data_IF_974676956003
#
_entry.id   IF_974676956003
#
_cell.length_a   1.000
_cell.length_b   1.000
_cell.length_c   1.000
_cell.angle_alpha   90.00
_cell.angle_beta   90.00
_cell.angle_gamma   90.00
#
_symmetry.space_group_name_H-M   'P 1'
#
loop_
_entity.id
_entity.type
_entity.pdbx_description
1 polymer ?
#
# COMPACT_ATOMS: atom_id res chain seq x y z
N UNK A 1 -1.03 5.63 -9.70
CA UNK A 1 -1.35 5.02 -8.82
C UNK A 1 -0.92 3.45 -8.81
N UNK A 2 -1.10 2.94 -7.65
CA UNK A 2 -1.12 1.49 -7.41
C UNK A 2 -2.30 0.95 -6.53
N UNK A 3 -2.78 0.33 -7.40
CA UNK A 3 -4.10 -0.10 -6.80
C UNK A 3 -4.26 -2.16 -6.67
N UNK A 4 -3.73 -2.44 -5.24
CA UNK A 4 -3.67 -3.81 -4.90
C UNK A 4 -5.13 -4.40 -4.78
N UNK A 5 -5.44 -5.49 -5.30
CA UNK A 5 -6.93 -6.24 -5.03
C UNK A 5 -6.70 -7.85 -4.83
N UNK A 6 -7.33 -8.56 -4.48
CA UNK A 6 -7.75 -9.82 -4.42
C UNK A 6 -8.84 -10.18 -4.91
N UNK A 7 -8.38 -10.24 -6.77
CA UNK A 7 -9.41 -10.29 -7.59
C UNK A 7 -10.38 -8.82 -7.28
N UNK A 8 -11.55 -9.94 -8.37
CA UNK A 8 -12.67 -8.85 -8.10
C UNK A 8 -13.51 -8.72 -7.24
N UNK A 9 -12.90 -8.14 -6.03
CA UNK A 9 -13.94 -8.21 -4.61
C UNK A 9 -14.76 -6.97 -4.88
N UNK A 10 -15.79 -7.35 -4.34
CA UNK A 10 -16.85 -6.34 -4.21
C UNK A 10 -16.88 -5.05 -4.38
N UNK A 11 -16.02 -4.10 -3.59
CA UNK A 11 -15.76 -2.83 -3.34
C UNK A 11 -14.28 -2.31 -4.35
N UNK A 12 -13.73 -3.28 -5.62
CA UNK A 12 -13.13 -2.86 -6.25
C UNK A 12 -13.68 -2.10 -7.51
N UNK A 13 -14.66 -2.13 -8.07
CA UNK A 13 -15.33 -1.12 -9.14
C UNK A 13 -15.64 0.04 -8.45
N UNK A 14 -16.30 0.32 -7.27
CA UNK A 14 -16.31 1.38 -6.96
C UNK A 14 -14.94 2.46 -6.81
N UNK A 15 -13.84 1.77 -5.93
CA UNK A 15 -12.45 1.99 -5.87
C UNK A 15 -11.59 2.21 -7.20
N UNK A 16 -11.86 1.72 -8.28
CA UNK A 16 -11.80 2.05 -9.81
C UNK A 16 -12.63 2.72 -10.43
N UNK A 17 -13.82 3.40 -10.27
CA UNK A 17 -14.62 4.25 -10.41
C UNK A 17 -14.53 5.56 -10.13
N UNK A 18 -13.95 5.52 -8.67
CA UNK A 18 -13.75 7.10 -7.88
C UNK A 18 -12.35 7.32 -8.34
N UNK A 19 -11.28 6.43 -8.63
CA UNK A 19 -9.75 6.81 -9.40
C UNK A 19 -9.96 7.48 -10.36
N UNK A 20 -11.01 7.08 -11.60
CA UNK A 20 -11.37 7.52 -12.89
C UNK A 20 -11.74 8.97 -13.04
N UNK A 21 -12.84 9.13 -11.60
CA UNK A 21 -13.47 10.78 -11.73
C UNK A 21 -12.41 11.21 -10.93
N UNK A 22 -11.26 11.45 -10.33
CA UNK A 22 -10.27 12.33 -10.00
C UNK A 22 -10.69 14.07 -10.76
N UNK A 23 -10.57 14.83 -10.24
CA UNK A 23 -9.85 15.96 -10.85
C UNK A 23 -8.77 16.32 -11.67
N UNK A 24 -7.58 15.14 -10.65
CA UNK A 24 -6.33 15.32 -11.71
C UNK A 24 -6.37 13.67 -11.15
N UNK A 25 -6.48 13.16 -12.88
CA UNK A 25 -6.43 11.69 -12.49
C UNK A 25 -4.93 11.61 -12.60
N UNK A 26 -4.60 9.85 -12.20
CA UNK A 26 -3.16 9.92 -12.17
C UNK A 26 -2.80 9.80 -13.47
N UNK A 27 -1.22 9.50 -14.16
CA UNK A 27 -0.64 9.54 -15.41
C UNK A 27 -0.89 7.89 -15.71
N UNK A 28 -0.76 6.90 -14.81
CA UNK A 28 -0.88 5.71 -14.86
C UNK A 28 -1.57 4.75 -13.85
N UNK A 29 -2.25 4.45 -13.63
CA UNK A 29 -2.73 3.00 -13.27
C UNK A 29 -2.61 1.41 -13.30
N UNK A 30 -1.47 1.24 -11.87
CA UNK A 30 -1.46 -0.53 -11.96
C UNK A 30 -2.51 -0.83 -11.24
N UNK A 31 -2.69 -1.97 -11.89
CA UNK A 31 -4.00 -2.95 -10.92
C UNK A 31 -3.42 -4.24 -10.75
N UNK A 32 -2.59 -4.35 -9.15
CA UNK A 32 -2.07 -6.09 -8.71
C UNK A 32 -2.86 -6.71 -8.18
N UNK A 33 -3.35 -7.39 -9.15
CA UNK A 33 -3.82 -8.38 -8.73
C UNK A 33 -3.37 -9.87 -7.50
N UNK A 34 -3.52 -10.18 -6.98
CA UNK A 34 -3.42 -11.12 -5.67
C UNK A 34 -3.88 -12.08 -5.51
N UNK A 35 -4.78 -12.28 -6.62
CA UNK A 35 -6.06 -13.15 -6.62
C UNK A 35 -5.34 -14.71 -6.20
N UNK A 36 -5.41 -15.39 -5.17
CA UNK A 36 -5.19 -17.13 -5.45
C UNK A 36 -6.53 -18.07 -5.27
N UNK A 37 -6.91 -18.78 -5.60
CA UNK A 37 -8.32 -19.84 -5.48
C UNK A 37 -8.48 -20.07 -3.95
N UNK A 38 -7.30 -19.43 -3.07
CA UNK A 38 -7.46 -19.24 -1.76
C UNK A 38 -8.35 -18.00 -0.86
N UNK A 39 -7.64 -16.87 -1.97
CA UNK A 39 -8.48 -15.66 -0.94
C UNK A 39 -9.18 -14.70 -1.85
N UNK A 40 -9.44 -15.00 -3.51
CA UNK A 40 -10.23 -14.34 -3.77
C UNK A 40 -11.44 -14.38 -3.68
N UNK A 41 -12.08 -12.56 -3.15
CA UNK A 41 -13.42 -12.45 -2.93
C UNK A 41 -14.64 -12.17 -3.76
N UNK A 42 -14.19 -12.31 -5.07
CA UNK A 42 -14.70 -12.02 -5.85
C UNK A 42 -15.45 -13.06 -6.36
N UNK A 43 -16.81 -12.51 -7.53
CA UNK A 43 -17.94 -13.39 -7.92
C UNK A 43 -17.53 -14.30 -9.35
N UNK A 44 -15.99 -14.00 -9.58
CA UNK A 44 -15.59 -14.37 -10.79
C UNK A 44 -15.07 -13.71 -11.98
N UNK A 45 -15.94 -12.82 -11.77
CA UNK A 45 -15.89 -11.58 -12.69
C UNK A 45 -14.37 -11.26 -12.74
N UNK A 46 -13.31 -11.14 -14.01
CA UNK A 46 -12.21 -10.77 -14.43
C UNK A 46 -12.11 -9.24 -14.15
N UNK A 47 -11.01 -8.88 -13.39
CA UNK A 47 -10.19 -7.88 -13.22
C UNK A 47 -10.65 -7.19 -14.61
N UNK A 48 -10.44 -7.54 -15.22
CA UNK A 48 -9.95 -6.65 -16.86
C UNK A 48 -11.51 -5.78 -17.36
N UNK A 49 -12.92 -6.64 -16.90
CA UNK A 49 -13.75 -6.32 -16.96
C UNK A 49 -14.28 -5.27 -16.11
N UNK A 50 -14.38 -5.13 -14.95
CA UNK A 50 -14.15 -3.87 -14.11
C UNK A 50 -13.37 -2.76 -14.08
N UNK A 51 -12.14 -2.76 -14.87
CA UNK A 51 -11.15 -1.80 -15.51
C UNK A 51 -11.96 -1.32 -16.77
N UNK A 52 -12.32 -1.72 -17.46
CA UNK A 52 -13.34 -1.62 -18.78
C UNK A 52 -14.35 -0.46 -17.73
N UNK A 53 -15.33 -1.54 -17.20
CA UNK A 53 -16.21 -1.02 -16.97
C UNK A 53 -16.43 0.59 -15.92
N UNK A 54 -15.04 0.77 -15.44
CA UNK A 54 -14.79 1.90 -14.49
C UNK A 54 -14.66 2.96 -15.50
N UNK A 55 -14.23 3.04 -17.03
CA UNK A 55 -13.98 3.82 -17.82
C UNK A 55 -12.85 4.74 -17.10
N UNK A 56 -11.87 4.16 -16.48
CA UNK A 56 -10.50 4.66 -15.74
C UNK A 56 -9.64 4.29 -17.39
N UNK A 57 -9.73 3.28 -18.22
CA UNK A 57 -8.79 3.79 -19.50
C UNK A 57 -8.85 4.68 -20.28
N UNK A 58 -10.21 5.79 -20.38
CA UNK A 58 -10.49 6.63 -20.87
C UNK A 58 -9.37 7.97 -20.48
N UNK A 59 -9.14 7.67 -19.22
CA UNK A 59 -8.45 8.82 -18.84
C UNK A 59 -6.89 9.17 -18.33
N UNK A 60 -6.16 7.57 -18.02
CA UNK A 60 -5.56 7.17 -17.98
C UNK A 60 -4.91 5.77 -18.48
N UNK A 61 -3.43 5.82 -18.37
CA UNK A 61 -3.40 4.28 -18.94
C UNK A 61 -3.22 3.49 -17.89
N UNK A 62 -4.13 2.15 -18.08
CA UNK A 62 -4.03 0.95 -17.26
C UNK A 62 -3.15 -0.13 -17.41
N UNK A 63 -2.91 -0.45 -16.39
CA UNK A 63 -2.01 -1.69 -16.87
C UNK A 63 -2.34 -2.92 -15.22
N UNK A 64 -2.87 -4.27 -15.98
CA UNK A 64 -3.23 -5.26 -15.08
C UNK A 64 -2.21 -6.15 -15.00
N UNK A 65 -1.39 -6.09 -13.29
CA UNK A 65 -0.58 -6.91 -13.26
C UNK A 65 -0.62 -8.51 -11.96
N UNK A 66 -0.60 -9.74 -12.47
CA UNK A 66 -1.15 -10.77 -11.45
C UNK A 66 0.38 -11.18 -11.28
N UNK A 67 0.34 -11.03 -9.71
CA UNK A 67 1.09 -11.49 -8.34
C UNK A 67 1.03 -12.25 -7.39
N UNK A 68 0.53 -13.57 -7.88
CA UNK A 68 0.41 -14.69 -7.21
C UNK A 68 0.34 -15.13 -5.89
N UNK A 69 1.76 -14.66 -5.57
CA UNK A 69 2.39 -15.16 -4.14
C UNK A 69 2.53 -13.71 -2.79
N UNK A 70 1.75 -12.78 -3.52
CA UNK A 70 2.06 -11.71 -1.92
C UNK A 70 1.64 -12.18 -0.92
N UNK A 71 2.79 -11.80 0.06
CA UNK A 71 2.32 -11.99 1.17
C UNK A 71 1.99 -10.65 2.34
N UNK A 72 2.13 -9.86 1.74
CA UNK A 72 1.68 -8.25 2.24
C UNK A 72 1.14 -7.36 0.87
N UNK A 73 0.33 -6.40 1.59
CA UNK A 73 -0.13 -5.62 0.79
C UNK A 73 1.61 -4.72 0.00
N UNK A 74 2.65 -4.41 0.94
CA UNK A 74 3.73 -4.07 0.73
C UNK A 74 4.58 -4.65 -0.08
N UNK A 75 4.31 -6.17 -0.24
CA UNK A 75 5.07 -7.53 -0.59
C UNK A 75 4.28 -7.49 -2.46
N UNK A 76 3.06 -6.85 -2.53
CA UNK A 76 2.47 -6.97 -3.38
C UNK A 76 2.73 -5.40 -4.58
N UNK A 77 2.34 -4.39 -3.90
CA UNK A 77 3.07 -3.30 -4.50
C UNK A 77 4.44 -3.44 -4.69
N UNK A 78 5.66 -3.68 -4.25
CA UNK A 78 6.90 -3.79 -4.82
C UNK A 78 6.82 -4.83 -5.60
N UNK A 79 6.32 -6.06 -5.90
CA UNK A 79 6.20 -6.58 -6.69
C UNK A 79 5.95 -6.19 -8.13
N UNK A 80 4.39 -5.58 -8.45
CA UNK A 80 4.02 -5.23 -9.01
C UNK A 80 4.14 -4.13 -9.86
N UNK A 81 5.33 -3.22 -9.13
CA UNK A 81 6.32 -1.74 -9.67
C UNK A 81 7.53 -2.78 -10.58
N UNK A 82 7.73 -3.77 -9.82
CA UNK A 82 8.87 -4.18 -10.75
C UNK A 82 8.46 -5.04 -11.63
N UNK A 83 7.06 -5.71 -12.04
CA UNK A 83 6.79 -6.17 -12.93
C UNK A 83 6.62 -5.17 -13.70
N UNK A 84 5.81 -4.27 -13.57
CA UNK A 84 5.49 -3.45 -14.62
C UNK A 84 6.72 -2.62 -15.32
N UNK A 85 7.91 -2.46 -14.32
CA UNK A 85 9.08 -1.94 -14.39
C UNK A 85 10.11 -2.83 -15.79
N UNK A 86 9.76 -4.26 -16.04
CA UNK A 86 9.81 -5.13 -16.61
C UNK A 86 8.84 -5.05 -17.84
N UNK A 87 7.86 -4.87 -17.75
CA UNK A 87 7.02 -4.66 -19.41
C UNK A 87 7.28 -3.17 -19.86
N UNK A 88 7.61 -2.15 -19.15
CA UNK A 88 8.50 -1.04 -20.21
C UNK A 88 9.68 -1.66 -20.48
N UNK A 89 10.66 -2.00 -20.12
CA UNK A 89 11.78 -2.13 -20.41
C UNK A 89 11.88 -3.03 -21.96
N UNK A 90 11.01 -4.01 -21.66
CA UNK A 90 10.83 -5.26 -23.28
C UNK A 90 9.63 -4.18 -24.18
N UNK A 91 9.18 -3.24 -24.07
CA UNK A 91 8.84 -2.40 -24.82
C UNK A 91 9.30 -1.65 -25.56
N UNK A 92 10.30 -0.91 -24.81
CA UNK A 92 11.28 -0.12 -25.00
C UNK A 92 12.52 -0.67 -25.78
N UNK A 93 12.97 -2.31 -25.36
CA UNK A 93 13.93 -3.04 -25.93
C UNK A 93 13.27 -3.29 -28.11
N UNK A 94 11.84 -3.56 -28.04
CA UNK A 94 11.40 -4.28 -29.08
C UNK A 94 11.18 -3.00 -30.29
N UNK A 95 10.63 -1.78 -29.47
CA UNK A 95 10.79 -0.48 -30.26
C UNK A 95 12.22 -0.03 -30.76
N UNK A 96 13.05 0.13 -30.25
CA UNK A 96 14.64 -0.16 -30.33
C UNK A 96 15.31 -1.31 -31.96
N UNK A 97 14.13 -2.30 -31.38
CA UNK A 97 14.75 -3.33 -32.88
C UNK A 97 14.15 -3.15 -34.10
N UNK A 98 12.94 -2.72 -33.63
CA UNK A 98 12.16 -2.34 -35.00
C UNK A 98 12.64 -1.24 -35.62
N UNK A 99 13.52 -0.29 -34.76
CA UNK A 99 13.72 0.99 -35.80
C UNK A 99 15.08 0.90 -36.32
N UNK A 100 16.18 -0.18 -36.11
CA UNK A 100 17.47 -0.40 -36.58
C UNK A 100 17.39 -1.12 -37.59
N UNK A 101 15.69 -1.72 -38.44
CA UNK A 101 15.67 -2.46 -39.15
C UNK A 101 15.36 -1.52 -40.78
N UNK A 102 14.71 -0.34 -40.35
CA UNK A 102 14.71 1.12 -41.42
C UNK A 102 15.43 1.73 -41.80
N UNK A 103 16.80 1.39 -41.34
CA UNK A 103 17.83 2.30 -41.39
C UNK A 103 18.72 2.27 -42.38
N UNK A 104 18.77 1.69 -43.83
CA UNK A 104 19.56 1.09 -44.75
C UNK A 104 18.86 2.16 -46.35
N UNK A 105 19.00 3.43 -46.00
CA UNK A 105 19.39 3.80 -47.65
C UNK A 105 18.53 5.81 -47.47
N UNK A 106 19.16 6.47 -47.65
CA UNK A 106 19.39 7.88 -47.80
C UNK A 106 19.56 8.90 -47.22
N UNK A 107 20.72 9.34 -47.76
CA UNK A 107 21.86 10.51 -47.20
C UNK A 107 20.99 11.90 -46.66
N UNK A 108 21.66 13.23 -45.78
CA UNK A 108 21.44 14.19 -45.62
C UNK A 108 20.40 15.13 -45.91
N UNK A 109 19.72 16.17 -44.96
CA UNK A 109 20.08 17.65 -44.59
C UNK A 109 19.43 18.19 -43.46
N UNK A 110 20.09 19.42 -43.02
CA UNK A 110 19.85 20.33 -42.43
C UNK A 110 18.65 20.83 -41.19
N UNK A 111 19.21 21.01 -40.18
CA UNK A 111 18.88 21.82 -39.35
C UNK A 111 17.24 21.93 -38.70
N UNK A 112 17.21 21.98 -37.30
CA UNK A 112 15.82 22.52 -37.00
C UNK A 112 15.30 21.83 -35.46
N UNK A 113 16.46 22.82 -34.35
CA UNK A 113 16.67 22.47 -32.87
C UNK A 113 14.62 23.18 -32.71
N UNK A 114 13.49 21.42 -32.73
CA UNK A 114 12.98 22.23 -31.99
C UNK A 114 12.99 21.01 -30.49
N UNK A 115 13.06 22.09 -29.08
CA UNK A 115 12.97 21.45 -28.27
C UNK A 115 11.73 20.54 -27.66
N UNK A 116 11.28 19.46 -28.36
CA UNK A 116 10.25 18.47 -27.81
C UNK A 116 9.94 18.59 -26.30
N UNK A 117 8.99 19.13 -25.54
CA UNK A 117 8.59 18.58 -24.25
C UNK A 117 8.04 17.61 -24.30
N UNK A 118 9.01 16.94 -23.61
CA UNK A 118 8.92 15.33 -23.42
C UNK A 118 7.98 15.27 -22.22
N UNK A 119 6.93 14.99 -22.52
CA UNK A 119 5.89 14.47 -21.36
C UNK A 119 5.90 13.50 -20.28
N UNK A 120 5.65 14.02 -19.00
CA UNK A 120 6.03 12.50 -18.18
C UNK A 120 5.41 11.32 -18.44
N UNK A 121 4.50 11.56 -19.67
CA UNK A 121 4.16 10.36 -19.88
C UNK A 121 5.31 9.25 -20.87
N UNK A 122 5.88 10.21 -21.53
CA UNK A 122 6.81 9.48 -22.14
C UNK A 122 8.05 9.41 -21.49
N UNK A 123 8.48 9.73 -20.19
CA UNK A 123 9.47 9.32 -19.41
C UNK A 123 9.11 8.48 -18.90
N UNK A 124 7.81 7.94 -18.31
CA UNK A 124 7.31 6.69 -17.59
C UNK A 124 7.11 5.26 -18.13
N UNK A 125 7.41 5.84 -19.66
CA UNK A 125 6.99 4.96 -20.70
C UNK A 125 9.26 4.87 -21.76
N UNK A 126 9.95 5.29 -21.08
CA UNK A 126 10.75 5.46 -21.29
C UNK A 126 12.16 4.85 -20.48
N UNK A 127 11.93 4.72 -19.45
CA UNK A 127 12.73 3.92 -18.48
C UNK A 127 14.27 4.27 -18.68
N UNK A 128 14.68 5.53 -18.48
CA UNK A 128 15.61 5.75 -18.57
C UNK A 128 16.56 5.89 -16.89
N UNK A 129 16.52 4.65 -16.05
CA UNK A 129 17.26 4.32 -14.83
C UNK A 129 17.18 2.86 -14.43
N UNK A 130 17.67 2.13 -14.00
CA UNK A 130 18.10 1.02 -13.43
C UNK A 130 17.49 1.03 -12.49
N UNK A 131 16.29 0.38 -12.33
CA UNK A 131 15.15 -0.48 -10.57
C UNK A 131 16.09 -1.63 -10.82
N UNK A 132 16.78 -1.41 -10.07
CA UNK A 132 17.75 -2.79 -9.40
C UNK A 132 16.88 -2.83 -8.25
N UNK A 133 15.73 -3.45 -8.36
CA UNK A 133 15.31 -4.79 -7.15
C UNK A 133 16.24 -5.44 -6.82
N UNK A 134 16.49 -5.74 -5.47
CA UNK A 134 17.05 -6.50 -4.68
C UNK A 134 16.82 -7.89 -4.78
N UNK A 135 17.45 -8.87 -5.88
CA UNK A 135 17.29 -9.97 -5.98
C UNK A 135 18.78 -10.79 -5.44
N UNK A 136 18.97 -10.00 -4.07
CA UNK A 136 20.11 -10.23 -3.81
C UNK A 136 19.52 -10.93 -2.24
N UNK A 137 20.16 -12.28 -1.56
CA UNK A 137 19.58 -12.46 -0.74
C UNK A 137 19.88 -12.07 0.83
N UNK A 138 19.08 -12.11 2.17
CA UNK A 138 18.54 -11.35 2.89
C UNK A 138 20.16 -11.51 3.78
N UNK A 139 20.60 -10.62 3.85
CA UNK A 139 21.80 -10.31 4.75
C UNK A 139 21.38 -9.26 5.99
N UNK A 140 21.85 -10.39 7.43
CA UNK A 140 20.78 -9.88 8.96
C UNK A 140 21.68 -8.41 8.84
N UNK A 141 20.39 -7.56 9.32
CA UNK A 141 20.64 -5.78 9.83
C UNK A 141 21.59 -6.31 10.74
N UNK A 142 22.95 -5.51 10.51
CA UNK A 142 23.79 -5.42 11.45
C UNK A 142 24.43 -4.04 11.26
N UNK A 143 23.96 -2.96 12.49
CA UNK A 143 24.34 -1.95 13.10
C UNK A 143 24.30 -0.79 12.12
N UNK A 144 23.17 -0.32 12.21
CA UNK A 144 22.91 1.33 11.33
C UNK A 144 24.27 2.29 12.41
N UNK A 145 25.51 2.36 11.95
CA UNK A 145 26.47 3.79 12.27
C UNK A 145 26.10 4.64 11.70
N UNK A 146 26.02 5.53 12.99
CA UNK A 146 25.21 7.19 12.36
C UNK A 146 26.32 7.51 11.77
N UNK A 147 26.21 8.09 10.53
CA UNK A 147 27.00 9.07 9.88
C UNK A 147 26.01 10.28 9.35
N UNK A 148 26.56 11.04 10.37
CA UNK A 148 25.81 12.18 9.87
C UNK A 148 26.51 13.07 8.93
N UNK A 149 25.47 12.73 7.91
CA UNK A 149 26.14 13.71 6.50
C UNK A 149 25.59 15.42 6.94
N UNK A 150 26.14 16.11 6.94
CA UNK A 150 26.33 17.21 6.78
C UNK A 150 25.03 17.82 5.25
N UNK A 151 24.69 18.72 5.47
CA UNK A 151 23.61 19.17 4.70
C UNK A 151 24.50 19.96 3.29
N UNK A 152 24.75 19.14 2.28
CA UNK A 152 25.15 19.24 1.40
C UNK A 152 24.38 20.99 0.82
N UNK A 153 24.88 21.43 0.06
CA UNK A 153 24.60 22.89 -0.15
C UNK A 153 24.02 22.43 -1.73
N UNK A 154 22.86 23.10 -1.60
CA UNK A 154 21.41 22.72 -2.73
C UNK A 154 22.29 23.88 -4.17
N UNK A 155 23.08 22.88 -4.86
CA UNK A 155 23.00 23.55 -6.64
C UNK A 155 21.34 23.91 -7.03
N UNK A 156 21.15 24.76 -7.56
CA UNK A 156 19.58 24.62 -8.01
C UNK A 156 19.37 24.11 -9.46
N UNK A 157 19.55 23.16 -9.42
CA UNK A 157 18.74 22.36 -10.74
C UNK A 157 17.63 21.89 -10.80
N UNK A 158 17.11 22.26 -11.66
CA UNK A 158 15.84 22.28 -12.28
C UNK A 158 15.21 21.03 -11.93
N UNK A 159 14.30 20.81 -10.83
CA UNK A 159 13.95 19.49 -10.64
C UNK A 159 13.57 18.20 -11.93
N UNK A 160 14.33 17.29 -11.75
CA UNK A 160 13.66 16.57 -12.51
C UNK A 160 11.96 15.95 -12.08
N UNK A 161 11.31 15.54 -12.92
CA UNK A 161 10.28 15.14 -12.96
C UNK A 161 9.62 14.68 -11.65
N UNK A 162 9.46 15.20 -10.60
CA UNK A 162 9.10 14.46 -9.26
C UNK A 162 8.13 13.37 -9.33
N UNK A 163 8.33 11.87 -9.61
CA UNK A 163 7.31 11.25 -9.39
C UNK A 163 7.17 10.42 -8.11
N UNK A 164 5.29 10.75 -7.68
CA UNK A 164 5.07 9.98 -6.90
C UNK A 164 3.62 8.75 -6.61
N UNK A 165 4.25 7.72 -5.62
CA UNK A 165 3.25 6.29 -5.99
C UNK A 165 2.34 7.09 -4.98
N UNK A 166 0.73 6.66 -5.66
CA UNK A 166 -0.40 6.82 -5.01
C UNK A 166 -0.59 5.27 -4.69
N UNK A 167 -0.80 4.41 -3.16
CA UNK A 167 -0.72 3.74 -2.98
C UNK A 167 -2.30 3.50 -2.22
N UNK A 168 -3.24 2.75 -3.21
CA UNK A 168 -4.83 2.12 -2.62
C UNK A 168 -4.99 0.62 -2.56
N UNK A 169 -5.66 0.73 -1.74
CA UNK A 169 -6.03 -0.73 -1.28
C UNK A 169 -7.74 -0.87 -2.13
N UNK A 170 -8.29 -2.04 -2.64
CA UNK A 170 -9.31 -2.48 -3.53
C UNK A 170 -10.64 -2.16 -2.60
N UNK A 171 -10.66 -1.64 -1.60
CA UNK A 171 -11.51 -1.52 0.09
C UNK A 171 -11.81 0.08 -0.16
N UNK A 172 -11.01 1.04 -1.06
CA UNK A 172 -10.42 2.72 -0.47
C UNK A 172 -10.88 3.33 -1.52
N UNK A 173 -12.19 4.18 -1.62
CA UNK A 173 -12.47 5.11 -2.82
C UNK A 173 -12.00 6.73 -2.15
N UNK A 174 -11.27 7.26 -3.41
CA UNK A 174 -10.67 8.54 -2.99
C UNK A 174 -11.79 9.66 -3.46
N UNK A 175 -12.12 10.90 -2.36
CA UNK A 175 -13.13 12.11 -3.30
C UNK A 175 -12.34 12.34 -4.05
N UNK A 176 -13.46 13.27 -5.21
CA UNK A 176 -12.91 13.35 -6.39
C UNK A 176 -11.86 14.33 -6.54
N UNK A 177 -11.18 14.90 -5.51
CA UNK A 177 -10.06 16.19 -5.40
C UNK A 177 -9.36 15.54 -4.77
N UNK A 178 -9.34 14.05 -4.06
CA UNK A 178 -8.16 13.89 -3.08
C UNK A 178 -6.78 13.97 -3.52
N UNK A 179 -6.64 13.11 -4.75
CA UNK A 179 -4.87 13.19 -5.18
C UNK A 179 -4.70 14.88 -5.97
N UNK A 180 -5.63 15.46 -6.29
CA UNK A 180 -5.10 17.19 -6.52
C UNK A 180 -4.46 17.73 -5.05
N UNK A 181 -5.53 17.37 -3.77
CA UNK A 181 -4.96 17.89 -2.41
C UNK A 181 -3.95 17.34 -1.73
N UNK A 182 -3.59 15.64 -2.02
CA UNK A 182 -2.50 15.39 -2.15
C UNK A 182 -1.03 15.54 -2.65
N UNK A 183 -1.38 15.66 -3.92
CA UNK A 183 -0.28 16.39 -4.42
C UNK A 183 0.22 17.47 -4.43
N UNK A 184 -0.96 19.03 -4.42
CA UNK A 184 -0.73 20.52 -3.10
C UNK A 184 0.02 20.15 -2.32
N UNK A 185 -0.27 19.06 -1.41
CA UNK A 185 0.47 19.20 -0.57
C UNK A 185 1.93 18.61 -0.04
N UNK A 186 2.07 17.81 -0.92
CA UNK A 186 3.38 17.37 -1.41
C UNK A 186 4.43 18.10 -1.82
N UNK A 187 4.03 18.89 -2.58
CA UNK A 187 4.90 20.01 -3.54
C UNK A 187 5.21 21.09 -2.77
N UNK A 188 4.55 21.22 -1.98
CA UNK A 188 4.60 23.17 -0.32
C UNK A 188 5.97 22.88 0.18
N UNK A 189 6.09 21.95 0.57
CA UNK A 189 7.64 21.49 0.74
C UNK A 189 8.29 20.03 0.74
N UNK A 190 9.65 20.33 0.15
CA UNK A 190 10.70 19.26 -0.52
C UNK A 190 11.00 18.41 0.63
N UNK A 191 10.76 18.48 1.98
CA UNK A 191 11.16 17.47 3.00
C UNK A 191 10.02 16.67 3.16
N UNK A 192 9.20 16.71 2.41
CA UNK A 192 7.84 15.98 2.85
C UNK A 192 7.79 14.70 1.68
N UNK A 193 8.19 13.27 2.48
CA UNK A 193 8.17 12.23 1.89
C UNK A 193 7.07 11.46 1.29
N UNK A 194 6.02 11.55 2.24
CA UNK A 194 4.61 10.99 2.44
C UNK A 194 3.88 11.81 3.41
N UNK A 195 2.16 11.94 1.94
CA UNK A 195 0.61 12.47 2.46
C UNK A 195 0.11 11.83 2.57
N UNK A 196 -0.66 11.50 3.37
CA UNK A 196 -1.76 10.88 3.75
C UNK A 196 -3.48 11.21 3.64
N UNK A 197 -4.03 10.82 3.13
CA UNK A 197 -5.51 11.60 3.39
C UNK A 197 -6.51 11.47 4.70
N UNK A 198 -7.10 12.02 5.01
CA UNK A 198 -8.03 12.20 5.52
C UNK A 198 -9.32 10.46 5.38
N UNK A 199 -9.12 9.42 6.33
CA UNK A 199 -9.95 8.36 6.09
C UNK A 199 -11.34 8.63 6.87
N UNK A 200 -12.11 8.42 6.30
CA UNK A 200 -13.80 8.53 6.12
C UNK A 200 -14.62 6.82 6.43
N UNK A 201 -15.57 6.90 6.86
CA UNK A 201 -16.36 5.70 6.64
C UNK A 201 -16.62 5.24 5.13
N UNK A 202 -16.53 4.11 4.91
CA UNK A 202 -17.16 3.98 3.16
C UNK A 202 -18.79 3.81 3.28
N UNK A 203 -19.51 3.37 4.07
CA UNK A 203 -21.18 3.55 4.09
C UNK A 203 -21.47 4.49 5.08
N UNK A 204 -20.85 5.68 5.69
CA UNK A 204 -20.89 6.71 6.27
C UNK A 204 -19.82 7.68 6.01
N UNK A 205 -19.82 8.52 5.55
CA UNK A 205 -18.86 9.22 5.28
C UNK A 205 -18.21 10.65 6.60
N UNK A 206 -19.66 10.45 6.51
CA UNK A 206 -19.23 11.43 7.99
C UNK A 206 -18.34 11.07 9.51
N UNK A 207 -18.73 9.93 9.19
CA UNK A 207 -17.36 9.16 10.51
C UNK A 207 -16.09 8.77 10.13
N UNK A 208 -15.30 9.11 10.63
CA UNK A 208 -13.67 9.56 11.20
C UNK A 208 -13.44 8.25 11.10
N UNK A 209 -12.17 8.10 10.30
CA UNK A 209 -11.46 6.75 10.75
C UNK A 209 -10.10 6.90 10.80
N UNK A 210 -9.39 7.96 10.58
CA UNK A 210 -8.22 7.91 10.73
C UNK A 210 -7.80 9.23 10.25
N UNK A 211 -6.78 9.91 10.84
CA UNK A 211 -6.24 11.43 10.34
C UNK A 211 -5.19 11.44 10.88
N UNK A 212 -3.98 10.90 10.51
CA UNK A 212 -2.69 10.11 10.48
C UNK A 212 -3.00 9.38 11.23
N UNK A 213 -1.58 8.73 12.09
CA UNK A 213 -1.43 7.66 13.39
C UNK A 213 -0.38 7.50 13.95
N UNK A 214 -1.24 7.48 15.29
CA UNK A 214 -0.22 8.07 16.54
C UNK A 214 -0.02 6.32 16.85
N UNK A 215 1.25 6.53 17.62
CA UNK A 215 1.85 4.82 17.91
C UNK A 215 2.49 4.62 19.49
N UNK A 216 2.23 3.63 20.26
CA UNK A 216 2.87 4.36 21.98
C UNK A 216 4.56 3.57 20.90
N UNK A 217 4.91 3.31 22.65
CA UNK A 217 6.62 2.63 22.39
C UNK A 217 6.41 1.64 21.91
N UNK A 218 5.56 0.80 22.17
CA UNK A 218 5.39 -0.45 21.87
C UNK A 218 4.05 -1.14 20.81
N UNK A 219 4.23 0.01 19.61
CA UNK A 219 4.17 0.02 18.56
C UNK A 219 2.59 -0.48 18.19
N UNK A 220 1.67 -0.19 19.38
CA UNK A 220 0.47 0.07 19.75
C UNK A 220 -0.30 1.10 18.67
N UNK A 221 -0.94 1.00 17.84
CA UNK A 221 -1.59 1.84 17.80
C UNK A 221 -2.55 2.81 18.23
N UNK A 222 -2.19 4.07 18.79
CA UNK A 222 -3.25 5.25 20.04
C UNK A 222 -3.84 5.80 18.41
N UNK A 223 -5.21 5.63 18.45
CA UNK A 223 -6.31 6.13 17.73
C UNK A 223 -6.87 7.55 18.94
N UNK A 224 -6.66 8.64 17.93
CA UNK A 224 -7.33 9.54 18.61
C UNK A 224 -8.80 9.59 18.63
N UNK A 225 -9.13 9.50 17.66
CA UNK A 225 -10.51 9.33 17.26
C UNK A 225 -11.38 7.99 17.88
N UNK A 226 -12.12 8.17 18.53
CA UNK A 226 -13.28 7.55 18.93
C UNK A 226 -14.00 6.59 18.05
N UNK A 227 -14.22 5.21 18.42
CA UNK A 227 -15.44 4.90 17.49
C UNK A 227 -16.26 5.43 17.24
N UNK A 228 -17.37 5.69 16.15
CA UNK A 228 -18.56 6.48 15.90
C UNK A 228 -18.51 7.70 16.04
N UNK A 229 -17.08 8.48 15.99
CA UNK A 229 -16.84 9.99 15.82
C UNK A 229 -16.87 10.30 14.39
N UNK A 230 -17.89 11.10 14.66
CA UNK A 230 -18.66 12.30 13.56
C UNK A 230 -17.60 13.29 13.23
N UNK A 231 -17.36 13.97 11.52
CA UNK A 231 -16.32 14.36 11.23
C UNK A 231 -17.07 16.07 11.56
N UNK A 232 -16.47 17.19 12.12
CA UNK A 232 -16.41 18.45 12.36
C UNK A 232 -15.58 18.94 12.16
N UNK A 233 -14.63 18.86 11.50
CA UNK A 233 -13.75 19.62 11.20
C UNK A 233 -12.47 19.66 12.46
N UNK A 234 -12.69 18.89 13.77
CA UNK A 234 -11.62 18.55 14.60
C UNK A 234 -10.49 18.24 14.89
N UNK A 235 -9.84 18.08 13.85
CA UNK A 235 -8.68 16.89 13.23
C UNK A 235 -8.17 17.56 11.77
N UNK A 236 -8.50 18.68 11.70
CA UNK A 236 -8.30 19.53 10.39
C UNK A 236 -6.72 20.24 10.44
N UNK A 237 -6.71 20.93 11.54
CA UNK A 237 -5.43 21.38 11.97
C UNK A 237 -4.10 20.17 11.90
N UNK A 238 -4.32 19.21 12.11
CA UNK A 238 -3.33 18.49 11.87
C UNK A 238 -2.46 18.57 10.59
N UNK A 239 -1.22 17.98 10.73
CA UNK A 239 0.09 18.25 9.59
C UNK A 239 0.91 17.38 9.63
N UNK A 240 2.16 17.17 10.63
CA UNK A 240 3.34 16.27 10.77
C UNK A 240 2.55 15.36 11.62
N UNK A 241 2.46 14.50 11.14
CA UNK A 241 2.14 13.35 12.38
C UNK A 241 3.15 12.07 12.14
N UNK A 242 3.06 11.04 13.21
CA UNK A 242 4.36 9.99 12.94
C UNK A 242 4.13 8.74 12.21
N UNK A 243 2.58 8.93 11.78
CA UNK A 243 2.60 8.29 10.34
C UNK A 243 1.36 8.66 9.90
N UNK A 244 0.98 7.51 8.54
CA UNK A 244 -0.60 7.45 7.64
C UNK A 244 -0.62 5.98 7.45
N UNK A 245 -2.22 5.52 7.28
CA UNK A 245 -2.25 4.33 6.63
C UNK A 245 -2.03 4.27 5.18
N UNK A 246 -2.09 3.07 4.50
CA UNK A 246 -1.64 3.03 3.23
C UNK A 246 -2.43 3.20 2.52
N UNK A 247 -3.60 3.07 2.85
CA UNK A 247 -5.16 3.55 2.18
C UNK A 247 -5.09 4.81 1.36
N UNK A 248 -4.49 4.91 0.37
CA UNK A 248 -4.86 6.16 -0.29
C UNK A 248 -3.28 7.45 0.23
N UNK A 249 -2.38 6.50 0.45
CA UNK A 249 -1.34 7.41 0.59
C UNK A 249 -0.91 7.71 -0.47
N UNK A 250 0.16 8.77 -0.15
CA UNK A 250 1.12 9.33 -1.28
C UNK A 250 2.67 9.49 -1.19
N UNK A 251 3.41 8.98 -1.78
CA UNK A 251 4.59 8.80 -1.63
C UNK A 251 5.86 9.01 -2.64
N UNK A 252 6.77 9.84 -2.38
CA UNK A 252 7.79 10.12 -2.95
C UNK A 252 8.74 9.04 -3.67
N UNK A 253 8.64 8.57 -4.98
CA UNK A 253 9.17 7.51 -5.42
C UNK A 253 10.83 7.23 -4.89
N UNK A 254 11.61 8.73 -4.94
CA UNK A 254 13.07 8.31 -4.62
C UNK A 254 12.98 8.18 -2.72
N UNK A 255 11.67 8.66 -2.12
CA UNK A 255 12.35 8.09 -1.06
C UNK A 255 11.60 6.38 -0.58
N UNK A 256 10.04 6.17 -1.86
CA UNK A 256 10.10 4.29 -1.41
C UNK A 256 11.61 4.19 -1.67
N UNK A 257 12.27 4.12 -3.31
CA UNK A 257 13.79 3.51 -3.55
C UNK A 257 14.60 3.48 -2.31
N UNK A 258 14.69 4.71 -1.34
CA UNK A 258 15.66 4.54 -0.61
C UNK A 258 15.45 4.05 0.48
N UNK A 259 13.73 3.58 1.33
CA UNK A 259 13.62 3.08 2.42
C UNK A 259 13.63 1.61 2.21
N UNK A 260 13.48 1.47 0.71
CA UNK A 260 13.10 -0.24 0.06
C UNK A 260 11.75 -0.52 0.24
N UNK A 261 10.75 0.30 0.32
CA UNK A 261 9.45 -0.04 0.16
C UNK A 261 8.87 0.12 1.69
N UNK A 262 7.73 -1.10 2.03
CA UNK A 262 6.99 -1.32 3.34
C UNK A 262 8.04 -2.78 3.06
N UNK A 263 8.54 -3.17 4.29
CA UNK A 263 8.79 -4.84 4.84
C UNK A 263 8.59 -5.91 4.24
N UNK A 264 8.83 -6.95 3.53
CA UNK A 264 7.83 -8.01 3.20
C UNK A 264 7.54 -8.93 4.17
N UNK A 265 8.37 -9.02 5.44
CA UNK A 265 8.08 -10.14 6.40
C UNK A 265 6.70 -9.66 7.00
N UNK A 266 5.93 -8.12 7.05
CA UNK A 266 4.78 -7.20 7.59
C UNK A 266 3.91 -8.39 7.03
N UNK A 267 3.26 -8.64 7.92
CA UNK A 267 1.29 -9.20 7.50
C UNK A 267 0.75 -8.04 6.97
N UNK A 268 -1.00 -8.39 6.88
CA UNK A 268 -1.52 -7.71 5.93
C UNK A 268 -1.68 -6.42 7.07
N UNK A 269 -1.65 -5.89 8.25
CA UNK A 269 -0.86 -4.89 8.86
C UNK A 269 0.05 -4.42 9.62
N UNK A 270 -0.41 -3.18 9.73
CA UNK A 270 0.96 -2.00 10.09
C UNK A 270 2.27 -1.78 9.63
N UNK A 271 1.79 -1.97 7.84
CA UNK A 271 2.35 -1.61 6.72
C UNK A 271 2.34 0.12 6.92
N UNK A 272 1.54 1.26 7.01
CA UNK A 272 1.51 2.52 6.97
C UNK A 272 2.68 2.85 8.40
N UNK A 273 2.79 2.24 9.32
CA UNK A 273 3.21 2.78 10.26
C UNK A 273 4.63 2.27 10.59
N UNK A 274 5.34 1.41 9.32
CA UNK A 274 6.39 0.94 9.15
C UNK A 274 7.30 1.69 8.41
N UNK A 275 6.65 1.82 7.31
CA UNK A 275 6.61 2.50 6.11
C UNK A 275 6.96 4.52 6.55
N UNK A 276 5.66 4.91 7.27
CA UNK A 276 6.40 5.87 7.39
C UNK A 276 7.16 6.42 8.43
N UNK A 277 7.42 5.29 9.24
CA UNK A 277 8.72 5.44 10.28
C UNK A 277 10.10 5.34 9.55
N UNK A 278 10.01 4.48 8.49
CA UNK A 278 10.95 4.59 7.58
C UNK A 278 11.62 5.81 6.97
N UNK A 279 10.63 5.97 6.41
CA UNK A 279 10.65 7.42 6.29
C UNK A 279 11.18 8.40 7.04
N UNK A 280 10.49 8.35 7.92
CA UNK A 280 10.71 9.55 8.59
C UNK A 280 12.55 9.12 9.53
N UNK A 281 12.89 7.99 9.43
CA UNK A 281 14.72 8.00 10.53
C UNK A 281 14.99 8.14 9.16
N UNK A 282 15.17 8.05 7.65
CA UNK A 282 15.68 8.50 6.71
C UNK A 282 15.80 10.03 6.33
N UNK A 283 15.16 10.71 7.70
CA UNK A 283 14.98 12.16 7.48
C UNK A 283 13.87 12.81 6.85
N UNK A 284 12.77 12.29 6.27
CA UNK A 284 11.48 12.99 5.37
C UNK A 284 10.59 12.98 6.39
N UNK A 285 9.61 13.79 6.50
CA UNK A 285 8.70 14.43 6.80
C UNK A 285 7.41 13.39 6.29
N UNK A 286 6.68 13.40 7.16
CA UNK A 286 5.38 12.43 6.95
C UNK A 286 4.27 13.48 7.49
N UNK A 287 3.09 14.09 6.86
CA UNK A 287 2.53 14.51 6.95
C UNK A 287 0.84 14.03 6.84
N UNK A 288 -0.26 14.40 7.23
CA UNK A 288 -1.77 14.29 6.79
C UNK A 288 -2.36 15.48 6.34
N UNK A 289 -3.07 15.54 5.31
CA UNK A 289 -3.61 15.91 4.06
C UNK A 289 -4.91 16.14 4.55
N UNK A 290 -6.09 16.81 5.75
CA UNK A 290 -7.55 16.71 5.83
C UNK A 290 -8.25 16.83 5.01
N UNK A 291 -7.97 18.00 4.11
CA UNK A 291 -8.85 17.93 2.30
C UNK A 291 -8.97 17.11 1.84
N UNK A 292 -7.63 16.10 1.75
CA UNK A 292 -7.83 14.74 0.59
C UNK A 292 -8.38 14.11 1.55
N UNK A 293 -9.99 13.57 0.66
CA UNK A 293 -10.36 12.71 1.69
C UNK A 293 -10.77 11.34 1.23
N UNK A 294 -10.54 10.16 1.68
CA UNK A 294 -10.79 8.47 1.61
C UNK A 294 -11.97 7.89 2.12
N UNK A 295 -12.45 7.49 1.44
CA UNK A 295 -13.73 6.02 1.85
C UNK A 295 -12.82 4.72 1.76
N UNK A 296 -13.06 4.72 3.41
CA UNK A 296 -12.29 3.47 3.48
C UNK A 296 -13.51 2.24 3.98
N UNK A 297 -13.17 1.38 3.92
CA UNK A 297 -14.07 -0.16 4.35
C UNK A 297 -13.66 -1.08 5.65
N UNK A 298 -12.20 -0.85 5.32
CA UNK A 298 -11.33 -1.61 6.26
C UNK A 298 -11.84 -3.40 6.48
N UNK A 299 -11.98 -3.38 4.78
CA UNK A 299 -12.52 -5.11 4.79
C UNK A 299 -11.27 -5.92 6.05
N UNK A 300 -9.98 -5.97 5.78
CA UNK A 300 -9.20 -6.63 6.48
C UNK A 300 -9.25 -6.74 7.94
N UNK A 301 -9.54 -5.28 8.16
CA UNK A 301 -9.47 -5.02 9.73
C UNK A 301 -10.96 -5.93 10.52
N UNK A 302 -12.29 -5.59 9.51
CA UNK A 302 -13.55 -5.71 9.74
C UNK A 302 -13.54 -7.71 9.63
N UNK A 303 -12.44 -8.31 8.89
CA UNK A 303 -12.76 -9.74 8.96
C UNK A 303 -13.64 -10.25 8.09
N UNK A 304 -14.08 -9.34 7.10
CA UNK A 304 -14.76 -9.40 5.48
C UNK A 304 -13.69 -10.08 4.76
N UNK A 305 -12.51 -10.22 4.51
CA UNK A 305 -11.65 -10.55 3.71
C UNK A 305 -11.39 -12.36 4.69
N UNK A 306 -11.48 -13.74 3.48
CA UNK A 306 -11.43 -14.94 3.99
C UNK A 306 -9.92 -15.11 3.96
N UNK A 307 -10.10 -15.82 5.08
CA UNK A 307 -8.66 -16.16 5.46
C UNK A 307 -8.39 -17.26 4.16
N UNK A 308 -6.68 -17.63 3.75
CA UNK A 308 -6.57 -18.00 2.83
C UNK A 308 -6.79 -19.82 2.98
N UNK A 309 -7.32 -20.34 4.21
CA UNK A 309 -7.33 -21.78 4.69
C UNK A 309 -8.30 -22.20 5.19
N UNK A 310 -9.64 -21.59 4.25
CA UNK A 310 -11.13 -22.07 4.03
C UNK A 310 -11.28 -22.37 2.45
N UNK A 311 -10.49 -23.92 2.84
CA UNK A 311 -10.96 -24.71 1.31
C UNK A 311 -12.75 -24.87 1.26
N UNK A 312 -12.71 -23.99 -0.29
CA UNK A 312 -14.71 -24.54 -0.37
C UNK A 312 -14.66 -26.33 -0.23
N UNK A 313 -15.40 -26.98 0.12
CA UNK A 313 -15.67 -28.45 -0.06
C UNK A 313 -16.27 -28.38 -1.06
N UNK A 314 -15.87 -29.06 -2.02
CA UNK A 314 -16.11 -29.33 -3.82
C UNK A 314 -17.37 -30.00 -3.75
N UNK A 315 -18.23 -30.28 -2.66
CA UNK A 315 -19.85 -30.68 -3.15
C UNK A 315 -21.07 -29.98 -3.17
N UNK A 316 -20.28 -28.65 -3.06
CA UNK A 316 -21.54 -27.94 -4.45
C UNK A 316 -22.19 -28.25 -5.88
N UNK A 317 -23.11 -27.99 -6.28
CA UNK A 317 -23.44 -28.58 -7.25
C UNK A 317 -23.45 -27.08 -8.74
N UNK A 318 -22.78 -27.19 -9.76
CA UNK A 318 -22.76 -26.33 -10.87
C UNK A 318 -24.02 -25.76 -10.69
N UNK A 319 -23.66 -24.45 -10.54
CA UNK A 319 -24.97 -23.86 -10.54
C UNK A 319 -24.96 -23.49 -12.26
N UNK A 320 -26.10 -23.76 -13.03
CA UNK A 320 -26.66 -23.39 -13.93
C UNK A 320 -27.61 -22.03 -14.30
N UNK A 321 -27.37 -21.40 -14.74
CA UNK A 321 -27.62 -20.05 -15.09
C UNK A 321 -27.87 -18.77 -14.11
N UNK A 322 -27.00 -17.55 -14.68
CA UNK A 322 -27.84 -16.14 -14.73
C UNK A 322 -28.55 -15.25 -13.65
N UNK A 323 -28.55 -15.93 -12.65
CA UNK A 323 -29.16 -15.01 -11.37
C UNK A 323 -27.92 -14.13 -10.53
N UNK A 324 -27.71 -13.02 -10.80
CA UNK A 324 -26.88 -11.95 -10.16
C UNK A 324 -26.63 -12.72 -9.31
N UNK A 325 -25.57 -13.30 -8.65
CA UNK A 325 -25.10 -13.38 -7.37
C UNK A 325 -24.65 -12.13 -6.29
N UNK A 326 -25.88 -11.81 -5.35
CA UNK A 326 -25.91 -11.33 -4.54
C UNK A 326 -24.26 -11.07 -3.69
N UNK A 327 -23.70 -10.88 -3.74
CA UNK A 327 -22.39 -11.29 -3.10
C UNK A 327 -22.93 -10.98 -1.44
N UNK A 328 -23.22 -11.74 -0.63
CA UNK A 328 -23.43 -11.64 0.87
C UNK A 328 -22.14 -11.36 1.41
N UNK A 329 -21.47 -10.21 1.92
CA UNK A 329 -20.25 -9.93 2.66
C UNK A 329 -20.80 -10.66 3.88
N UNK A 330 -20.03 -11.25 4.34
CA UNK A 330 -19.65 -11.89 6.11
C UNK A 330 -20.07 -10.86 6.92
N UNK A 331 -20.65 -10.80 7.73
CA UNK A 331 -20.87 -9.75 9.03
C UNK A 331 -19.58 -9.50 9.54
N UNK A 332 -19.54 -8.12 10.02
CA UNK A 332 -18.13 -7.17 10.40
C UNK A 332 -17.91 -8.02 11.58
N UNK A 333 -16.90 -8.74 12.02
CA UNK A 333 -16.18 -9.51 13.16
C UNK A 333 -14.61 -8.82 12.82
N UNK A 334 -14.42 -7.57 13.91
CA UNK A 334 -13.02 -7.51 14.26
C UNK A 334 -12.45 -8.57 15.08
N UNK A 335 -12.90 -9.55 15.37
CA UNK A 335 -11.72 -10.21 16.09
C UNK A 335 -11.16 -11.23 15.31
N UNK A 336 -11.86 -11.61 14.21
CA UNK A 336 -11.35 -12.20 13.31
C UNK A 336 -9.46 -12.14 12.61
N UNK A 337 -9.59 -10.31 12.52
CA UNK A 337 -8.13 -9.56 12.21
C UNK A 337 -7.30 -9.88 13.36
N UNK A 338 -7.65 -9.79 14.99
CA UNK A 338 -7.14 -10.11 15.90
C UNK A 338 -5.45 -9.78 15.95
N UNK A 339 -5.23 -11.37 15.96
CA UNK A 339 -4.09 -12.17 15.96
C UNK A 339 -2.96 -11.92 14.76
N UNK A 340 -3.94 -11.31 13.23
CA UNK A 340 -2.81 -10.74 12.57
C UNK A 340 -2.58 -9.60 12.97
N UNK A 341 -3.45 -8.57 13.71
CA UNK A 341 -2.97 -7.18 13.95
C UNK A 341 -2.29 -6.85 15.17
N UNK A 342 -2.06 -8.38 15.69
CA UNK A 342 -1.40 -8.11 17.08
C UNK A 342 -0.13 -8.78 17.06
N UNK A 343 0.32 -9.54 15.92
CA UNK A 343 1.57 -10.09 15.25
C UNK A 343 1.92 -8.89 14.26
N UNK A 344 1.20 -7.95 13.91
CA UNK A 344 2.00 -6.83 13.13
C UNK A 344 2.42 -6.04 13.99
N UNK A 345 1.44 -5.54 15.26
CA UNK A 345 2.26 -5.01 16.45
C UNK A 345 3.61 -5.20 16.95
N UNK A 346 3.96 -6.80 17.31
CA UNK A 346 4.38 -7.15 17.56
C UNK A 346 5.96 -7.20 17.04
N UNK A 347 5.53 -7.41 15.92
CA UNK A 347 6.60 -7.05 14.40
C UNK A 347 6.84 -5.45 14.60
N UNK A 348 6.41 -4.77 14.25
CA UNK A 348 7.00 -3.57 14.44
C UNK A 348 7.25 -2.77 15.90
N UNK A 349 7.24 -3.49 16.91
CA UNK A 349 7.88 -3.14 18.23
C UNK A 349 9.35 -4.08 17.90
N UNK A 350 9.52 -5.51 17.65
CA UNK A 350 10.40 -5.22 17.76
C UNK A 350 11.56 -5.02 16.87
N UNK A 351 11.04 -4.72 15.22
CA UNK A 351 11.97 -3.98 14.56
C UNK A 351 12.20 -2.46 15.14
N UNK A 352 11.29 -1.67 15.55
CA UNK A 352 12.10 -0.44 16.08
C UNK A 352 12.45 -0.65 17.31
N UNK A 353 12.74 -1.38 18.21
CA UNK A 353 12.77 -1.33 19.62
C UNK A 353 15.16 -1.71 19.34
N UNK A 354 15.20 -0.60 20.12
CA UNK A 354 16.79 -0.66 20.47
C UNK A 354 17.44 -2.37 21.52
N UNK A 355 16.21 -2.86 22.06
CA UNK A 355 16.33 -3.63 23.12
C UNK A 355 17.18 -5.15 22.07
N UNK A 356 18.21 -5.83 22.88
CA UNK A 356 18.32 -6.82 22.42
C UNK A 356 17.25 -8.04 21.88
N UNK A 357 17.24 -8.39 20.87
CA UNK A 357 16.39 -9.36 20.24
C UNK A 357 15.65 -10.89 20.50
N UNK A 358 16.78 -11.35 21.33
CA UNK A 358 16.32 -12.38 22.33
C UNK A 358 15.41 -12.63 23.62
N UNK A 359 16.10 -10.85 24.37
CA UNK A 359 15.05 -10.53 25.41
C UNK A 359 13.86 -10.04 25.16
N UNK A 360 13.67 -9.51 23.80
CA UNK A 360 12.34 -9.07 23.40
C UNK A 360 11.47 -9.97 23.02
N UNK A 361 11.67 -11.09 22.03
CA UNK A 361 11.16 -12.27 21.78
C UNK A 361 10.77 -13.02 22.99
N UNK A 362 11.68 -13.41 23.88
CA UNK A 362 11.13 -13.82 25.09
C UNK A 362 10.15 -13.07 25.76
N UNK A 363 10.20 -11.91 26.09
CA UNK A 363 9.51 -10.90 26.68
C UNK A 363 8.18 -10.94 25.84
N UNK A 364 7.87 -11.06 24.46
CA UNK A 364 6.89 -11.59 24.02
C UNK A 364 6.34 -12.61 24.25
N UNK A 365 6.87 -14.03 24.14
CA UNK A 365 5.87 -14.75 25.10
C UNK A 365 5.75 -14.45 26.41
N UNK A 366 6.27 -14.17 27.32
CA UNK A 366 5.66 -14.17 28.65
C UNK A 366 4.73 -13.11 28.87
N UNK A 367 4.33 -11.98 27.86
CA UNK A 367 3.78 -10.68 28.00
C UNK A 367 2.06 -12.07 26.76
N UNK A 368 2.53 -12.42 26.14
CA UNK A 368 1.30 -13.74 25.28
C UNK A 368 0.41 -14.35 26.48
N UNK A 369 1.37 -15.21 27.07
CA UNK A 369 1.57 -15.87 28.25
C UNK A 369 0.29 -15.03 29.37
N UNK A 370 0.83 -14.36 29.60
CA UNK A 370 0.33 -13.34 30.42
C UNK A 370 -1.23 -12.78 30.16
N UNK A 371 -1.34 -12.52 28.98
CA UNK A 371 -2.32 -12.09 28.77
C UNK A 371 -3.26 -13.40 27.89
N UNK A 372 -2.77 -14.43 27.61
CA UNK A 372 -3.51 -15.89 27.50
C UNK A 372 -4.41 -16.19 28.53
N UNK A 373 -3.78 -15.66 30.19
CA UNK A 373 -4.35 -16.31 31.08
C UNK A 373 -5.06 -14.91 31.59
N UNK A 374 -5.18 -13.75 31.41
CA UNK A 374 -5.80 -12.81 31.55
C UNK A 374 -7.38 -12.87 30.60
N UNK A 375 -7.22 -13.27 29.38
CA UNK A 375 -8.34 -13.48 28.40
C UNK A 375 -8.90 -14.71 28.73
N UNK A 376 -8.53 -15.65 28.94
CA UNK A 376 -9.66 -16.97 29.78
C UNK A 376 -9.93 -16.39 31.21
N UNK A 377 -9.67 -15.93 32.25
CA UNK A 377 -10.23 -15.15 32.85
C UNK A 377 -11.45 -14.33 32.63
N UNK A 378 -11.06 -13.30 31.70
CA UNK A 378 -12.48 -12.70 31.05
C UNK A 378 -13.45 -13.14 30.36
N UNK A 379 -13.53 -14.69 30.24
CA UNK A 379 -14.25 -15.57 29.45
C UNK A 379 -14.13 -15.58 28.27
N UNK A 380 -12.97 -15.05 27.36
CA UNK A 380 -12.46 -14.68 25.89
C UNK A 380 -11.58 -15.55 25.60
N UNK A 381 -11.94 -17.10 25.05
CA UNK A 381 -11.43 -18.22 24.79
C UNK A 381 -10.26 -17.80 23.61
N UNK A 382 -11.26 -17.90 22.52
CA UNK A 382 -10.79 -16.81 21.48
C UNK A 382 -9.47 -16.39 21.45
N UNK A 383 -9.93 -15.13 21.82
CA UNK A 383 -8.44 -14.03 21.98
C UNK A 383 -7.42 -14.37 22.74
N UNK A 384 -8.12 -15.33 23.47
CA UNK A 384 -6.78 -15.96 24.48
C UNK A 384 -5.99 -16.63 23.26
N UNK A 385 -6.19 -17.62 23.03
CA UNK A 385 -5.55 -18.17 21.65
C UNK A 385 -4.53 -17.60 21.08
N UNK A 386 -5.51 -16.56 20.34
CA UNK A 386 -4.97 -15.18 19.36
C UNK A 386 -3.18 -14.51 20.05
N UNK A 387 -3.94 -14.28 21.22
CA UNK A 387 -2.64 -13.40 21.77
C UNK A 387 -0.99 -14.27 22.07
N UNK A 388 -1.80 -16.02 22.68
CA UNK A 388 -0.25 -16.25 22.46
C UNK A 388 -0.05 -16.65 21.08
N UNK A 389 -0.97 -17.05 19.86
CA UNK A 389 -0.48 -17.19 18.56
C UNK A 389 0.02 -16.61 18.04
N UNK A 390 -0.13 -14.92 18.28
CA UNK A 390 0.65 -13.96 18.05
C UNK A 390 1.87 -14.24 18.53
N UNK A 391 2.14 -14.18 19.74
CA UNK A 391 3.85 -13.86 20.50
C UNK A 391 4.33 -14.76 19.24
N UNK A 392 4.00 -16.14 19.79
CA UNK A 392 4.88 -17.63 18.94
C UNK A 392 4.92 -17.45 17.58
N UNK A 393 4.25 -16.76 17.06
CA UNK A 393 4.49 -16.59 15.17
C UNK A 393 5.55 -15.62 15.37
N UNK A 394 5.41 -14.76 15.79
CA UNK A 394 7.03 -13.39 15.94
C UNK A 394 8.05 -14.27 16.57
N UNK A 395 7.74 -14.69 17.96
CA UNK A 395 9.06 -15.50 18.45
C UNK A 395 9.70 -16.63 17.55
N UNK A 396 8.82 -17.12 16.66
CA UNK A 396 9.20 -18.29 15.84
C UNK A 396 10.52 -17.63 14.57
N UNK A 397 9.62 -16.35 13.95
CA UNK A 397 10.56 -15.91 12.82
C UNK A 397 11.71 -15.21 13.22
N UNK A 398 11.88 -15.12 14.16
CA UNK A 398 13.24 -14.24 14.71
C UNK A 398 14.18 -15.91 14.82
N UNK A 399 13.87 -16.67 14.68
CA UNK A 399 14.65 -17.83 14.57
C UNK A 399 15.27 -18.14 12.94
N UNK A 400 14.83 -17.40 12.08
CA UNK A 400 15.10 -17.97 10.27
C UNK A 400 15.72 -16.47 9.97
#
# INVERSE_FOLDING_TARGET
AVVVSAGASPFLAQTLTAVSSQTCPPDVVLVVDVASRANGLGDGTPIEELVEGSGLGAVTAVRVVRVKEAKSFGDAVARGLAAYAELVAAGNRKRRGAGADDGAGGSDTDGGSSASRTSVRDLLLTGSGPITGPTGALSPITSYEQQLVAPAEASQEVPEHQVWFWLLHDDSAPERDCLEQLLTAATNARSVGIVGPKQVGWDNPELLLEVGLRATASARRANDIVPGEVDQGQHDDRSDVLAVGTAGALIDRAVWEEIGGIAPWLGPFGDGLELSRAARLAGYRVIVEPTAVIRHRRASYQGLRRPASVSHSSDAPPRTDAEAIEVTLPEPDPERSFRARRSAQLTNWAAFSARPIGLLLTWFVILGLMRFVWRLASKAPGLARDELGAALAVAGRGRR
#
